data_IF_212016088155
#
_entry.id   IF_212016088155
#
_cell.length_a   1.000
_cell.length_b   1.000
_cell.length_c   1.000
_cell.angle_alpha   90.00
_cell.angle_beta   90.00
_cell.angle_gamma   90.00
#
_symmetry.space_group_name_H-M   'P 1'
#
loop_
_entity.id
_entity.type
_entity.pdbx_description
1 polymer ?
#
# COMPACT_ATOMS: atom_id res chain seq x y z
N UNK A 1 11.49 -14.46 3.64
CA UNK A 1 9.94 -15.11 3.12
C UNK A 1 9.32 -13.68 2.26
N UNK A 2 8.52 -14.46 1.52
CA UNK A 2 8.07 -13.31 0.54
C UNK A 2 6.61 -13.59 0.75
N UNK A 3 6.04 -12.18 0.86
CA UNK A 3 4.73 -12.46 1.37
C UNK A 3 3.63 -11.62 0.23
N UNK A 4 2.80 -12.03 -0.15
CA UNK A 4 1.79 -11.28 -0.98
C UNK A 4 0.73 -10.76 0.24
N UNK A 5 0.53 -9.43 0.39
CA UNK A 5 -0.40 -8.76 1.17
C UNK A 5 -1.83 -8.07 0.19
N UNK A 6 -3.21 -8.31 0.54
CA UNK A 6 -4.38 -8.37 0.38
C UNK A 6 -4.26 -6.71 0.48
N UNK A 7 -5.06 -5.99 -0.38
CA UNK A 7 -5.61 -4.56 -0.18
C UNK A 7 -5.82 -3.78 1.15
N UNK A 8 -6.63 -5.05 1.41
CA UNK A 8 -7.59 -4.55 3.05
C UNK A 8 -6.50 -4.51 4.23
N UNK A 9 -5.55 -5.56 4.02
CA UNK A 9 -4.53 -5.42 4.66
C UNK A 9 -3.67 -3.81 4.72
N UNK A 10 -3.42 -3.37 3.89
CA UNK A 10 -2.26 -2.14 3.78
C UNK A 10 -3.40 -0.85 3.78
N UNK A 11 -4.22 -1.24 4.00
CA UNK A 11 -5.32 0.08 4.13
C UNK A 11 -5.89 0.22 5.75
N UNK A 12 -5.87 1.81 6.41
CA UNK A 12 -5.79 2.92 5.67
C UNK A 12 -3.75 3.23 5.74
N UNK A 13 -3.52 4.27 5.27
CA UNK A 13 -1.96 4.78 5.31
C UNK A 13 -1.19 4.65 6.62
N UNK A 14 -1.55 4.37 8.09
CA UNK A 14 -1.14 4.25 9.05
C UNK A 14 -0.77 2.46 8.65
N UNK A 15 -1.86 1.60 9.05
CA UNK A 15 -1.43 0.12 8.68
C UNK A 15 -0.34 0.00 7.74
N UNK A 16 -0.06 0.58 6.66
CA UNK A 16 0.65 0.19 5.76
C UNK A 16 2.07 0.75 5.43
N UNK A 17 1.98 1.48 6.96
CA UNK A 17 3.45 2.32 7.25
C UNK A 17 4.17 1.36 8.26
N UNK A 18 3.04 0.57 9.03
CA UNK A 18 3.19 -0.32 10.08
C UNK A 18 4.00 -1.38 9.55
N UNK A 19 3.28 -2.06 8.44
CA UNK A 19 3.39 -3.33 8.04
C UNK A 19 5.15 -2.99 6.75
N UNK A 20 5.04 -2.02 6.06
CA UNK A 20 6.20 -1.53 5.51
C UNK A 20 7.37 -1.49 6.63
N UNK A 21 7.23 -0.94 7.91
CA UNK A 21 8.36 -0.68 8.76
C UNK A 21 9.01 -2.52 9.18
N UNK A 22 7.82 -2.77 9.33
CA UNK A 22 8.07 -4.06 9.99
C UNK A 22 8.48 -5.41 8.92
N UNK A 23 9.03 -5.08 7.16
CA UNK A 23 8.94 -5.38 6.17
C UNK A 23 10.68 -4.77 5.90
N UNK A 24 10.28 -3.43 6.38
CA UNK A 24 12.51 -2.87 6.32
C UNK A 24 13.01 -3.10 7.10
N UNK A 25 12.46 -3.83 8.59
CA UNK A 25 13.40 -4.47 9.82
C UNK A 25 13.82 -5.69 9.22
N UNK A 26 13.06 -6.30 8.13
CA UNK A 26 13.83 -7.38 7.27
C UNK A 26 13.22 -9.01 7.65
N UNK A 27 11.60 -8.68 8.41
CA UNK A 27 11.03 -9.95 8.76
C UNK A 27 10.64 -10.46 7.80
N UNK A 28 9.75 -9.83 6.55
CA UNK A 28 9.65 -10.06 4.78
C UNK A 28 10.07 -9.19 3.67
N UNK A 29 9.97 -10.40 3.00
CA UNK A 29 9.94 -9.41 1.20
C UNK A 29 8.33 -9.35 1.07
N UNK A 30 7.60 -8.19 1.04
CA UNK A 30 6.41 -7.61 0.25
C UNK A 30 6.28 -7.92 -1.09
N UNK A 31 5.08 -8.50 -1.45
CA UNK A 31 5.24 -8.40 -3.00
C UNK A 31 3.69 -7.55 -3.35
N UNK A 32 3.77 -7.07 -3.99
CA UNK A 32 2.51 -6.37 -5.06
C UNK A 32 1.95 -6.81 -6.35
N UNK A 33 0.75 -6.71 -6.39
CA UNK A 33 0.50 -6.83 -7.87
C UNK A 33 -0.50 -5.45 -8.28
N UNK A 34 -0.35 -5.20 -9.81
CA UNK A 34 -1.38 -4.13 -10.02
C UNK A 34 -2.50 -3.99 -9.72
N UNK A 35 -3.47 -4.66 -9.65
CA UNK A 35 -4.35 -4.78 -9.31
C UNK A 35 -4.98 -4.80 -7.24
N UNK A 36 -3.86 -4.85 -6.71
CA UNK A 36 -4.04 -4.52 -4.98
C UNK A 36 -4.04 -3.21 -5.20
N UNK A 37 -2.63 -2.66 -5.71
CA UNK A 37 -2.32 -0.70 -5.76
C UNK A 37 -4.06 -0.24 -6.81
N UNK A 38 -4.29 -1.17 -6.98
CA UNK A 38 -5.90 -0.32 -7.88
C UNK A 38 -6.93 -0.18 -7.30
N UNK A 39 -7.29 -1.59 -6.63
CA UNK A 39 -7.81 -1.58 -5.60
C UNK A 39 -7.88 -0.91 -4.27
N UNK A 40 -6.48 -0.45 -3.92
CA UNK A 40 -6.40 0.77 -2.78
C UNK A 40 -6.38 1.87 -3.46
N UNK A 41 -5.95 2.45 -4.85
CA UNK A 41 -6.22 3.45 -5.24
C UNK A 41 -7.71 4.33 -5.28
N UNK A 42 -8.60 3.21 -5.83
CA UNK A 42 -10.09 3.11 -5.80
C UNK A 42 -10.81 3.48 -4.13
N UNK A 43 -10.25 2.54 -3.39
CA UNK A 43 -10.83 2.76 -1.95
C UNK A 43 -10.15 4.37 -1.28
N UNK A 44 -9.13 5.04 -1.53
CA UNK A 44 -8.26 5.73 -1.38
C UNK A 44 -9.16 7.38 -2.17
N UNK A 45 -9.91 6.76 -2.94
CA UNK A 45 -10.79 8.05 -3.80
C UNK A 45 -11.97 8.13 -3.12
N UNK A 46 -12.48 7.38 -2.08
CA UNK A 46 -13.61 7.55 -1.87
C UNK A 46 -13.29 8.59 -0.25
N UNK A 47 -12.19 9.06 0.27
CA UNK A 47 -11.58 9.88 1.24
C UNK A 47 -11.72 11.50 0.56
N UNK A 48 -12.08 11.76 -0.39
CA UNK A 48 -11.58 12.80 -1.58
C UNK A 48 -10.40 12.99 -1.55
N UNK A 49 -10.02 13.88 -3.20
CA UNK A 49 -9.23 14.26 -3.56
C UNK A 49 -8.14 14.41 -3.00
N UNK A 50 -7.39 15.13 -2.11
CA UNK A 50 -5.98 14.76 -0.98
C UNK A 50 -5.96 13.81 -1.10
N UNK A 51 -6.93 12.29 -0.54
CA UNK A 51 -6.01 11.25 -0.21
C UNK A 51 -5.89 10.61 -1.45
N UNK A 52 -6.86 11.03 -2.36
CA UNK A 52 -6.18 9.83 -4.09
C UNK A 52 -5.34 10.30 -4.46
N UNK A 53 -4.54 12.13 -4.44
CA UNK A 53 -3.26 12.35 -4.99
C UNK A 53 -2.39 11.87 -3.89
N UNK A 54 -2.36 11.68 -2.46
CA UNK A 54 -1.83 11.13 -1.32
C UNK A 54 -1.33 9.73 -1.79
N UNK A 55 -2.49 8.82 -2.60
CA UNK A 55 -2.25 7.46 -2.16
C UNK A 55 -1.79 6.93 -3.59
N UNK A 56 -1.59 7.71 -4.58
CA UNK A 56 -1.11 8.12 -5.97
C UNK A 56 0.36 8.03 -5.65
N UNK A 57 0.42 9.63 -5.24
CA UNK A 57 1.98 9.45 -4.97
C UNK A 57 3.19 8.22 -4.26
N UNK A 58 2.18 7.72 -3.22
CA UNK A 58 2.66 6.28 -2.58
C UNK A 58 2.76 5.20 -2.96
N UNK A 59 1.75 5.00 -4.00
CA UNK A 59 1.80 3.93 -4.65
C UNK A 59 3.07 4.09 -5.67
N UNK A 60 3.37 5.13 -6.44
CA UNK A 60 4.68 5.50 -7.58
C UNK A 60 5.48 5.02 -6.77
N UNK A 61 5.92 4.91 -5.44
CA UNK A 61 7.17 4.70 -4.77
C UNK A 61 7.00 2.99 -4.38
N UNK A 62 6.15 2.40 -4.21
CA UNK A 62 5.95 1.54 -4.24
C UNK A 62 6.30 -0.12 -5.58
N UNK A 63 6.16 0.89 -6.48
CA UNK A 63 6.21 0.29 -8.06
C UNK A 63 7.54 0.68 -8.76
N UNK A 64 8.60 1.32 -7.92
CA UNK A 64 10.01 1.48 -8.51
C UNK A 64 10.36 0.28 -7.82
#
# INVERSE_FOLDING_TARGET
>A
MRVLLDTCVIYPTVMREMILGVAGAGAFVPLWSERIIGEWLHAAAKLGPDAQAQAAGEAALMAA
#
